data_IF_931435887673
#
_entry.id   IF_931435887673
#
_cell.length_a   1.000
_cell.length_b   1.000
_cell.length_c   1.000
_cell.angle_alpha   90.00
_cell.angle_beta   90.00
_cell.angle_gamma   90.00
#
_symmetry.space_group_name_H-M   'P 1'
#
loop_
_entity.id
_entity.type
_entity.pdbx_description
1 polymer ?
#
# COMPACT_ATOMS: atom_id res chain seq x y z
N UNK A 1 2.41 18.21 -19.30
CA UNK A 1 1.46 19.04 -20.26
C UNK A 1 0.06 18.75 -20.10
N UNK A 2 -0.03 17.89 -19.56
CA UNK A 2 -1.72 17.44 -19.26
C UNK A 2 -2.45 17.99 -18.18
N UNK A 3 -1.80 18.27 -17.09
CA UNK A 3 -1.61 18.94 -15.78
C UNK A 3 -1.96 20.39 -16.23
N UNK A 4 -1.15 20.85 -16.58
CA UNK A 4 -0.91 22.24 -17.14
C UNK A 4 -2.57 22.61 -18.20
N UNK A 5 -2.85 22.08 -18.77
CA UNK A 5 -4.16 21.66 -19.77
C UNK A 5 -5.34 21.86 -19.09
N UNK A 6 -5.15 21.13 -17.89
CA UNK A 6 -6.44 20.47 -17.21
C UNK A 6 -6.66 22.35 -16.02
N UNK A 7 -5.28 22.29 -15.33
CA UNK A 7 -5.52 23.58 -14.71
C UNK A 7 -6.15 24.79 -15.72
N UNK A 8 -5.46 25.23 -17.00
CA UNK A 8 -5.81 26.32 -17.42
C UNK A 8 -7.23 26.35 -18.10
N UNK A 9 -7.60 25.24 -18.73
CA UNK A 9 -9.47 24.83 -18.48
C UNK A 9 -10.08 25.56 -17.46
N UNK A 10 -10.16 24.82 -16.45
CA UNK A 10 -10.64 25.36 -14.96
C UNK A 10 -10.65 26.51 -14.97
N UNK A 11 -9.39 27.20 -14.78
CA UNK A 11 -9.37 28.97 -14.57
C UNK A 11 -9.48 29.81 -15.41
N UNK A 12 -9.44 29.33 -16.74
CA UNK A 12 -11.10 29.78 -17.81
C UNK A 12 -12.23 29.55 -17.78
N UNK A 13 -12.80 28.69 -16.99
CA UNK A 13 -14.06 28.68 -16.43
C UNK A 13 -14.28 29.24 -15.47
N UNK A 14 -13.25 29.55 -14.53
CA UNK A 14 -13.64 30.55 -13.43
C UNK A 14 -14.19 32.01 -13.39
N UNK A 15 -12.72 32.26 -14.63
CA UNK A 15 -13.13 33.53 -15.44
C UNK A 15 -14.39 33.92 -16.02
N UNK A 16 -14.74 33.23 -16.51
CA UNK A 16 -16.02 33.59 -17.54
C UNK A 16 -17.38 33.60 -16.65
N UNK A 17 -17.12 32.89 -15.56
CA UNK A 17 -18.40 32.90 -14.46
C UNK A 17 -18.86 34.16 -13.71
N UNK A 18 -17.39 34.69 -13.40
CA UNK A 18 -17.46 35.62 -12.63
C UNK A 18 -17.69 35.28 -11.17
N UNK A 19 -17.51 34.25 -10.63
CA UNK A 19 -18.29 33.50 -9.45
C UNK A 19 -17.14 32.83 -8.69
N UNK A 20 -16.93 33.20 -7.25
CA UNK A 20 -16.30 32.39 -6.66
C UNK A 20 -16.72 30.73 -5.93
N UNK A 21 -15.89 30.29 -7.59
CA UNK A 21 -16.28 28.89 -7.95
C UNK A 21 -15.29 28.12 -6.95
N UNK A 22 -15.75 27.13 -6.38
CA UNK A 22 -15.24 26.15 -5.32
C UNK A 22 -13.53 25.77 -5.56
N UNK A 23 -12.81 26.00 -4.62
CA UNK A 23 -11.70 26.27 -4.50
C UNK A 23 -11.05 24.46 -4.55
N UNK A 24 -10.53 24.09 -5.88
CA UNK A 24 -9.94 22.67 -6.12
C UNK A 24 -8.66 22.46 -5.69
N UNK A 25 -8.69 20.92 -5.18
CA UNK A 25 -7.03 21.10 -5.04
C UNK A 25 -6.70 19.81 -6.07
N UNK A 26 -5.82 19.39 -6.09
CA UNK A 26 -5.29 18.44 -6.41
C UNK A 26 -3.98 17.35 -5.88
N UNK A 27 -4.68 16.57 -5.89
CA UNK A 27 -3.87 15.25 -4.96
C UNK A 27 -3.25 14.75 -6.07
N UNK A 28 -1.81 14.16 -6.69
CA UNK A 28 -1.40 13.85 -7.47
C UNK A 28 -0.49 12.21 -7.55
N UNK A 29 -1.52 11.56 -8.85
CA UNK A 29 -1.18 10.26 -8.48
C UNK A 29 -0.15 9.72 -9.25
N UNK A 30 0.74 8.78 -8.25
CA UNK A 30 1.72 7.99 -9.46
C UNK A 30 1.03 6.35 -9.40
N UNK A 31 0.82 6.27 -10.54
CA UNK A 31 0.31 4.47 -11.14
C UNK A 31 1.33 3.24 -10.71
N UNK A 32 -0.19 2.43 -10.05
CA UNK A 32 0.69 1.10 -9.97
C UNK A 32 0.64 0.26 -11.21
N UNK A 33 1.85 0.42 -11.74
CA UNK A 33 1.94 -0.81 -13.21
C UNK A 33 2.71 -2.27 -13.17
N UNK A 34 2.47 -3.00 -13.58
CA UNK A 34 3.12 -4.32 -13.60
C UNK A 34 3.96 -4.26 -14.21
N UNK A 35 5.24 -5.00 -13.87
CA UNK A 35 6.55 -4.31 -14.64
C UNK A 35 6.50 -5.24 -15.86
N UNK A 36 7.37 -4.50 -16.92
CA UNK A 36 7.49 -4.66 -18.18
C UNK A 36 8.92 -6.30 -18.24
N UNK A 37 8.35 -7.40 -18.69
CA UNK A 37 9.63 -7.98 -18.67
C UNK A 37 10.43 -7.43 -19.80
N UNK A 38 11.46 -7.04 -19.11
CA UNK A 38 12.72 -6.75 -19.44
C UNK A 38 14.31 -7.84 -19.74
N UNK A 39 14.47 -7.99 -20.95
CA UNK A 39 15.57 -9.19 -21.65
C UNK A 39 16.70 -8.44 -20.93
N UNK A 40 16.91 -7.45 -19.88
CA UNK A 40 17.87 -6.91 -19.23
C UNK A 40 18.20 -8.00 -18.10
N UNK A 41 19.76 -8.36 -18.29
CA UNK A 41 20.71 -8.76 -16.66
C UNK A 41 20.56 -7.73 -16.16
N UNK A 42 20.62 -7.97 -14.71
CA UNK A 42 21.13 -7.16 -13.31
C UNK A 42 20.40 -6.01 -12.91
N UNK A 43 19.09 -5.82 -13.78
CA UNK A 43 17.81 -4.97 -13.35
C UNK A 43 17.44 -5.70 -11.85
N UNK A 44 16.91 -4.75 -10.90
CA UNK A 44 16.22 -5.12 -9.95
C UNK A 44 14.76 -5.23 -9.99
N UNK A 45 14.02 -5.84 -9.29
CA UNK A 45 12.46 -5.58 -9.19
C UNK A 45 11.94 -4.51 -9.54
N UNK A 46 11.18 -4.31 -10.39
CA UNK A 46 10.54 -3.20 -10.57
C UNK A 46 10.77 -2.09 -11.38
N UNK A 47 12.35 -2.23 -12.06
CA UNK A 47 13.14 -0.98 -12.29
C UNK A 47 12.60 -0.33 -13.36
N UNK A 48 11.98 -0.61 -14.12
CA UNK A 48 11.06 0.53 -14.87
C UNK A 48 10.22 1.25 -14.76
N UNK A 49 9.36 0.94 -13.45
CA UNK A 49 8.68 1.34 -12.69
C UNK A 49 9.03 1.99 -11.99
N UNK A 50 10.09 1.94 -11.02
CA UNK A 50 10.82 2.21 -9.98
C UNK A 50 11.52 4.01 -10.76
N UNK A 51 11.75 3.31 -12.00
CA UNK A 51 12.51 4.80 -12.76
C UNK A 51 11.65 5.90 -13.52
N UNK A 52 10.49 5.43 -13.72
CA UNK A 52 9.20 6.41 -14.13
C UNK A 52 8.93 6.83 -13.13
N UNK A 53 8.91 6.59 -11.88
CA UNK A 53 8.05 7.05 -10.50
C UNK A 53 9.23 8.36 -10.09
N UNK A 54 10.25 7.42 -9.81
CA UNK A 54 11.34 8.52 -10.03
C UNK A 54 11.65 9.76 -10.27
N UNK A 55 11.37 9.34 -11.90
CA UNK A 55 11.28 10.95 -12.97
C UNK A 55 10.11 11.93 -12.50
N UNK A 56 8.87 11.55 -12.13
CA UNK A 56 7.54 12.10 -11.71
C UNK A 56 8.00 12.68 -10.09
N UNK A 57 8.42 11.98 -9.33
CA UNK A 57 8.67 12.71 -8.10
C UNK A 57 9.60 13.82 -8.62
N UNK A 58 11.07 13.42 -9.06
CA UNK A 58 11.77 14.71 -9.55
C UNK A 58 11.22 16.05 -10.02
N UNK A 59 10.25 15.75 -10.79
CA UNK A 59 9.33 17.17 -11.78
C UNK A 59 8.37 17.42 -10.64
N UNK A 60 7.64 16.87 -9.68
CA UNK A 60 6.85 17.13 -8.63
C UNK A 60 8.23 17.82 -7.59
N UNK A 61 8.97 17.50 -7.29
CA UNK A 61 10.03 18.11 -5.98
C UNK A 61 10.16 19.32 -6.65
N UNK A 62 10.30 19.82 -7.93
CA UNK A 62 10.86 20.90 -8.57
C UNK A 62 9.94 21.85 -8.89
N UNK A 63 8.89 21.65 -9.48
CA UNK A 63 7.54 22.32 -8.90
C UNK A 63 7.22 22.76 -7.71
N UNK A 64 7.21 21.98 -6.57
CA UNK A 64 7.08 22.40 -5.39
C UNK A 64 8.29 23.27 -4.33
N UNK A 65 9.23 22.74 -5.02
CA UNK A 65 10.55 23.73 -4.52
C UNK A 65 10.28 25.14 -4.93
N UNK A 66 10.21 24.84 -6.66
CA UNK A 66 9.74 26.66 -6.89
C UNK A 66 8.63 27.25 -6.28
N UNK A 67 7.19 26.64 -6.02
CA UNK A 67 6.41 27.20 -4.94
C UNK A 67 7.19 27.96 -3.68
N UNK A 68 7.75 27.12 -3.17
CA UNK A 68 8.40 27.68 -1.33
C UNK A 68 9.48 28.71 -1.47
N UNK A 69 10.25 28.58 -2.99
CA UNK A 69 11.03 30.26 -3.05
C UNK A 69 10.17 31.49 -3.43
N UNK A 70 9.53 30.98 -4.18
CA UNK A 70 8.21 32.38 -4.66
C UNK A 70 7.58 32.73 -3.37
N UNK A 71 7.03 31.46 -2.70
CA UNK A 71 5.93 32.14 -1.23
C UNK A 71 7.13 32.88 -0.20
N UNK A 72 8.14 32.26 -0.28
CA UNK A 72 9.45 33.21 0.33
C UNK A 72 9.10 34.46 0.48
N UNK A 73 9.48 34.79 -0.82
CA UNK A 73 10.03 36.10 -1.47
C UNK A 73 9.23 36.86 -1.88
N UNK A 74 7.45 36.69 -2.36
CA UNK A 74 6.69 37.18 -3.10
C UNK A 74 5.66 37.85 -2.19
N UNK A 75 5.22 36.73 -1.28
CA UNK A 75 3.91 36.91 -0.35
C UNK A 75 2.44 36.70 -1.15
N UNK A 76 2.75 36.70 -2.57
CA UNK A 76 1.55 36.62 -3.33
C UNK A 76 2.04 35.98 -4.75
N UNK A 77 1.65 34.47 -4.34
CA UNK A 77 1.65 33.60 -5.85
C UNK A 77 0.32 32.88 -6.16
N UNK A 78 -0.45 34.01 -6.71
CA UNK A 78 -1.67 33.60 -7.03
C UNK A 78 -1.55 32.94 -9.04
N UNK A 79 -1.87 31.64 -9.09
CA UNK A 79 -2.34 31.15 -10.99
C UNK A 79 -0.96 30.18 -11.11
N UNK A 80 -0.56 29.49 -9.66
CA UNK A 80 0.56 28.41 -10.52
C UNK A 80 -0.10 27.12 -9.67
N UNK A 81 -0.01 26.25 -10.87
CA UNK A 81 -0.47 24.61 -10.26
C UNK A 81 0.01 23.97 -9.22
N UNK A 82 1.11 24.73 -8.90
CA UNK A 82 1.96 23.84 -7.93
C UNK A 82 1.30 24.65 -6.74
N UNK A 83 0.67 25.46 -6.63
CA UNK A 83 0.04 26.20 -5.21
C UNK A 83 -1.48 24.81 -4.81
N UNK A 84 -2.08 24.46 -6.12
CA UNK A 84 -2.85 23.63 -5.71
C UNK A 84 -2.64 22.26 -6.06
N UNK A 85 -1.63 21.96 -5.68
CA UNK A 85 -1.49 20.25 -5.31
C UNK A 85 -1.01 20.26 -3.78
N UNK A 86 -1.87 20.03 -3.57
CA UNK A 86 -2.22 19.44 -1.75
C UNK A 86 -1.59 18.03 -1.43
N UNK A 87 -1.20 17.19 -2.50
CA UNK A 87 -0.75 15.63 -1.70
C UNK A 87 -0.57 15.06 -3.10
N UNK A 88 -0.11 14.41 -2.79
CA UNK A 88 0.21 12.24 -3.47
C UNK A 88 -0.14 11.38 -3.10
N UNK A 89 -0.68 10.76 -4.04
CA UNK A 89 -0.84 9.00 -3.66
C UNK A 89 -0.78 8.33 -4.74
N UNK A 90 -0.76 6.80 -4.48
CA UNK A 90 -0.01 5.88 -5.65
C UNK A 90 -1.40 5.07 -5.62
N UNK A 91 -2.09 4.74 -7.00
CA UNK A 91 -3.61 4.27 -7.19
C UNK A 91 -3.38 2.82 -8.89
N UNK A 92 -4.73 2.59 -8.90
CA UNK A 92 -4.45 1.40 -9.59
C UNK A 92 -4.24 -0.09 -9.07
N UNK A 93 -4.35 -1.04 -9.92
CA UNK A 93 -3.82 -2.24 -9.54
C UNK A 93 -2.42 -2.64 -8.23
N UNK A 94 -3.20 -2.92 -7.49
CA UNK A 94 -2.24 -3.44 -6.22
C UNK A 94 -1.09 -4.65 -6.21
N UNK A 95 -1.78 -5.69 -7.10
CA UNK A 95 -0.80 -6.86 -6.79
C UNK A 95 0.28 -6.31 -7.83
N UNK A 96 0.47 -5.83 -8.72
CA UNK A 96 1.51 -5.13 -9.41
C UNK A 96 2.73 -4.97 -9.17
N UNK A 97 2.17 -3.34 -8.14
CA UNK A 97 3.63 -2.62 -7.30
C UNK A 97 3.04 -2.63 -6.00
N UNK A 98 4.35 -3.15 -4.98
CA UNK A 98 3.83 -3.14 -3.51
C UNK A 98 4.70 -1.68 -3.32
N UNK A 99 3.82 -1.50 -2.05
CA UNK A 99 4.60 0.22 -1.69
C UNK A 99 6.37 0.54 -1.72
N UNK A 100 6.79 -0.65 -1.53
CA UNK A 100 8.63 -0.58 -1.65
C UNK A 100 8.66 0.10 -3.35
N UNK A 101 8.15 0.38 -4.04
CA UNK A 101 8.18 0.30 -5.24
C UNK A 101 8.58 2.04 -5.21
N UNK A 102 7.44 2.63 -4.14
CA UNK A 102 7.06 4.10 -4.25
C UNK A 102 7.64 4.90 -2.67
N UNK A 103 8.45 3.84 -2.08
CA UNK A 103 9.61 4.48 -0.81
C UNK A 103 10.26 5.61 -1.20
N UNK A 104 11.26 5.38 -1.90
CA UNK A 104 12.28 6.93 -2.51
C UNK A 104 11.51 8.19 -3.19
N UNK A 105 10.37 7.84 -4.03
CA UNK A 105 9.53 9.11 -4.26
C UNK A 105 9.07 9.76 -2.92
N UNK A 106 8.07 8.78 -2.30
CA UNK A 106 7.63 9.37 -1.17
C UNK A 106 8.62 10.01 -0.14
N UNK A 107 9.65 9.62 0.48
CA UNK A 107 10.44 10.26 1.03
C UNK A 107 11.16 11.16 0.50
N UNK A 108 11.45 11.32 -1.06
CA UNK A 108 11.80 12.81 -1.52
C UNK A 108 10.68 13.55 -1.31
N UNK A 109 9.49 13.21 -1.32
CA UNK A 109 8.35 14.89 -1.41
C UNK A 109 8.05 15.40 0.32
N UNK A 110 8.85 13.95 0.91
CA UNK A 110 8.29 14.35 2.84
C UNK A 110 8.90 15.50 3.36
N UNK A 111 9.36 16.22 2.55
CA UNK A 111 10.10 17.57 2.67
C UNK A 111 9.22 18.53 2.81
N UNK A 112 8.15 18.89 2.06
CA UNK A 112 7.15 19.32 1.46
C UNK A 112 5.99 19.38 2.54
N UNK A 113 5.32 20.48 2.72
CA UNK A 113 4.10 20.64 2.99
C UNK A 113 2.81 19.88 2.72
N UNK A 114 2.63 19.08 2.34
CA UNK A 114 1.96 17.91 1.51
C UNK A 114 1.37 17.14 2.47
N UNK A 115 -0.26 16.85 1.98
CA UNK A 115 -0.80 15.49 2.57
C UNK A 115 -0.27 13.77 1.72
N UNK A 116 -0.03 12.75 2.37
CA UNK A 116 0.28 11.75 1.61
C UNK A 116 -1.16 10.70 1.67
N UNK A 117 -1.29 10.35 0.38
CA UNK A 117 -2.37 9.55 0.54
C UNK A 117 -1.94 8.02 0.15
N UNK A 118 -2.50 6.68 0.24
CA UNK A 118 -1.88 5.86 -0.48
C UNK A 118 -3.01 4.20 -0.33
N UNK A 119 -3.42 4.12 -2.09
CA UNK A 119 -4.55 2.89 -2.19
C UNK A 119 -3.89 1.75 -1.77
N UNK A 120 -4.51 1.31 -0.86
CA UNK A 120 -3.67 -0.25 -0.30
C UNK A 120 -4.62 -0.84 0.29
N UNK A 121 -5.13 -2.62 0.41
CA UNK A 121 -5.46 -3.23 0.63
C UNK A 121 -6.78 -3.35 0.06
N UNK A 122 -6.81 -3.11 -1.00
CA UNK A 122 -7.97 -3.41 -2.19
C UNK A 122 -8.21 -4.29 -3.23
N UNK A 123 -7.10 -4.58 -3.51
CA UNK A 123 -6.75 -5.64 -4.26
C UNK A 123 -5.61 -6.41 -3.35
N UNK A 124 -5.84 -7.83 -3.33
CA UNK A 124 -5.04 -8.90 -2.72
C UNK A 124 -5.13 -10.22 -3.06
N UNK A 125 -4.24 -10.66 -2.59
CA UNK A 125 -4.10 -12.86 -2.92
C UNK A 125 -4.95 -13.21 -1.74
N UNK A 126 -4.89 -12.84 -0.81
CA UNK A 126 -5.42 -13.13 1.10
C UNK A 126 -5.59 -11.83 1.70
N UNK A 127 -6.06 -12.23 2.58
CA UNK A 127 -6.58 -10.94 3.39
C UNK A 127 -5.11 -10.44 4.43
N UNK A 128 -4.56 -11.58 4.64
CA UNK A 128 -2.65 -11.57 5.12
C UNK A 128 -1.80 -10.69 4.11
N UNK A 129 -2.24 -10.98 3.00
CA UNK A 129 -1.79 -10.20 2.05
C UNK A 129 -1.45 -8.32 1.85
N UNK A 130 -3.12 -8.24 2.14
CA UNK A 130 -3.55 -7.00 1.80
C UNK A 130 -3.29 -6.14 3.02
N UNK A 131 -3.64 -6.91 4.29
CA UNK A 131 -2.68 -6.24 5.64
C UNK A 131 -1.10 -5.92 5.80
N UNK A 132 -0.40 -7.02 5.37
CA UNK A 132 1.35 -6.83 5.16
C UNK A 132 1.18 -5.85 4.00
N UNK A 133 0.20 -5.58 2.98
CA UNK A 133 0.67 -3.97 2.24
C UNK A 133 0.29 -3.16 3.50
N UNK A 134 -0.56 -2.68 3.48
CA UNK A 134 -1.33 -1.60 4.58
C UNK A 134 0.10 -1.60 5.98
N UNK A 135 0.69 -2.14 6.09
CA UNK A 135 1.60 -2.38 7.37
C UNK A 135 2.66 -1.95 6.56
N UNK A 136 2.98 -2.18 5.63
CA UNK A 136 3.87 -1.88 4.39
C UNK A 136 3.96 -0.52 3.76
N UNK A 137 2.86 0.22 3.44
CA UNK A 137 2.78 1.26 3.35
C UNK A 137 2.90 1.78 4.43
N UNK A 138 2.63 1.84 5.34
CA UNK A 138 3.03 2.83 6.42
C UNK A 138 4.41 3.20 7.02
N UNK A 139 5.15 1.66 6.71
CA UNK A 139 6.45 1.73 7.30
C UNK A 139 7.10 2.24 5.88
N UNK A 140 6.75 1.98 4.66
CA UNK A 140 7.94 2.27 4.16
C UNK A 140 7.92 3.73 3.25
N UNK A 141 6.57 3.95 3.52
CA UNK A 141 6.34 5.77 2.71
C UNK A 141 6.85 6.60 4.40
N UNK A 142 7.05 6.04 4.96
CA UNK A 142 6.89 6.77 5.68
C UNK A 142 5.90 7.99 6.73
N UNK A 143 4.61 7.30 6.38
CA UNK A 143 3.17 7.73 6.82
C UNK A 143 3.29 7.98 8.18
N UNK A 144 2.58 9.43 8.27
CA UNK A 144 2.66 10.28 9.47
C UNK A 144 0.87 10.73 9.58
N UNK A 145 0.73 10.78 10.94
CA UNK A 145 -0.77 11.43 11.36
C UNK A 145 -1.10 12.10 10.44
N UNK A 146 -2.51 11.58 10.42
CA UNK A 146 -3.51 12.26 9.65
C UNK A 146 -2.97 12.42 7.92
N UNK A 147 -2.21 11.37 7.56
CA UNK A 147 -2.04 10.92 5.96
C UNK A 147 -3.02 9.73 6.41
N UNK A 148 -3.51 9.20 4.87
CA UNK A 148 -4.36 8.23 4.52
C UNK A 148 -3.84 7.17 3.80
N UNK A 149 -5.09 6.30 4.04
CA UNK A 149 -4.75 5.05 3.61
C UNK A 149 -5.88 5.11 2.37
N UNK A 150 -6.02 4.35 1.08
CA UNK A 150 -6.99 4.41 0.44
C UNK A 150 -7.64 2.54 0.74
N UNK A 151 -9.10 2.73 0.25
CA UNK A 151 -9.69 1.70 0.62
C UNK A 151 -9.61 0.95 1.69
N UNK A 152 -8.54 0.16 2.41
CA UNK A 152 -7.99 -0.60 3.32
C UNK A 152 -9.07 -2.15 3.54
N UNK A 153 -10.01 -2.53 2.36
CA UNK A 153 -10.71 -3.49 2.18
C UNK A 153 -10.23 -4.58 3.40
N UNK A 154 -9.53 -5.34 2.96
CA UNK A 154 -8.41 -6.15 3.72
C UNK A 154 -8.51 -6.19 5.38
N UNK A 155 -8.76 -4.87 5.85
CA UNK A 155 -8.51 -4.18 6.99
C UNK A 155 -10.03 -4.87 7.55
N UNK A 156 -10.97 -4.82 7.51
CA UNK A 156 -12.44 -5.18 7.92
C UNK A 156 -13.67 -6.09 7.21
N UNK A 157 -12.69 -6.11 6.18
CA UNK A 157 -13.38 -7.64 5.20
C UNK A 157 -14.16 -8.88 6.51
N UNK A 158 -15.22 -9.32 6.18
CA UNK A 158 -15.45 -10.52 7.32
C UNK A 158 -14.57 -11.60 6.69
N UNK A 159 -14.01 -12.34 7.28
CA UNK A 159 -13.04 -13.11 6.63
C UNK A 159 -13.64 -14.45 6.79
N UNK A 160 -14.32 -15.02 7.54
CA UNK A 160 -15.45 -16.03 7.33
C UNK A 160 -16.24 -15.90 6.21
N UNK A 161 -16.81 -14.81 5.55
CA UNK A 161 -17.59 -14.70 4.59
C UNK A 161 -16.45 -14.50 3.16
N UNK A 162 -15.12 -14.05 2.86
CA UNK A 162 -13.98 -13.75 2.11
C UNK A 162 -14.01 -15.16 1.67
N UNK A 163 -13.75 -15.86 3.11
CA UNK A 163 -12.91 -17.46 2.93
C UNK A 163 -13.76 -18.09 2.58
N UNK A 164 -15.22 -17.81 2.74
CA UNK A 164 -16.05 -18.94 1.95
C UNK A 164 -16.54 -18.62 0.49
N UNK A 165 -16.77 -18.16 0.15
CA UNK A 165 -16.53 -17.54 -1.26
C UNK A 165 -15.35 -17.76 -2.40
N UNK A 166 -14.71 -18.03 -1.23
CA UNK A 166 -13.14 -18.78 -2.03
C UNK A 166 -12.94 -20.46 -1.83
N UNK A 167 -14.34 -21.09 -1.26
CA UNK A 167 -14.50 -22.23 -1.07
C UNK A 167 -13.09 -22.53 -0.44
N UNK A 168 -12.54 -21.69 0.49
CA UNK A 168 -11.56 -22.34 1.55
C UNK A 168 -10.04 -22.13 0.70
N UNK A 169 -10.08 -22.13 -0.06
CA UNK A 169 -8.73 -22.30 -1.38
C UNK A 169 -8.55 -21.06 -2.24
N UNK A 170 -7.41 -20.62 -1.77
CA UNK A 170 -6.59 -19.68 -2.27
C UNK A 170 -5.31 -19.62 -3.62
N UNK A 171 -5.72 -19.33 -4.70
CA UNK A 171 -4.35 -19.48 -5.49
C UNK A 171 -3.31 -18.31 -5.25
N UNK A 172 -2.31 -18.16 -4.78
CA UNK A 172 -1.67 -17.04 -4.32
C UNK A 172 0.07 -17.28 -4.72
N UNK A 173 0.78 -16.88 -5.80
CA UNK A 173 2.21 -16.54 -6.00
C UNK A 173 2.94 -16.57 -5.01
N UNK A 174 4.22 -17.54 -5.26
CA UNK A 174 4.75 -18.43 -4.25
C UNK A 174 5.80 -17.08 -2.96
N UNK A 175 6.07 -15.96 -3.56
CA UNK A 175 6.78 -15.27 -3.27
C UNK A 175 5.67 -14.27 -1.87
N UNK A 176 4.81 -13.83 -2.37
CA UNK A 176 3.68 -13.25 -1.78
C UNK A 176 3.09 -14.14 -0.21
N UNK A 177 2.96 -16.01 -0.59
CA UNK A 177 2.73 -16.32 0.07
C UNK A 177 4.28 -16.50 1.29
N UNK A 178 4.62 -16.52 1.02
CA UNK A 178 5.78 -16.76 2.05
C UNK A 178 5.96 -15.32 2.65
N UNK A 179 5.91 -14.20 1.89
CA UNK A 179 6.05 -13.25 2.76
C UNK A 179 5.14 -12.62 3.75
N UNK A 180 3.75 -13.24 3.28
CA UNK A 180 2.52 -13.46 4.12
C UNK A 180 2.89 -14.03 5.44
N UNK A 181 3.22 -15.45 5.27
CA UNK A 181 3.61 -16.01 6.26
C UNK A 181 4.53 -15.70 7.40
N UNK A 182 5.92 -14.98 6.70
CA UNK A 182 6.86 -14.60 7.64
C UNK A 182 5.89 -13.29 8.57
N UNK A 183 5.55 -12.27 7.44
CA UNK A 183 4.66 -11.20 8.17
C UNK A 183 3.71 -11.88 9.06
N UNK A 184 3.01 -12.90 9.21
CA UNK A 184 1.87 -13.28 10.09
C UNK A 184 2.64 -13.69 11.03
N UNK A 185 3.89 -14.34 11.17
CA UNK A 185 4.77 -15.02 12.17
C UNK A 185 5.37 -13.62 13.31
N UNK A 186 5.58 -12.96 12.37
CA UNK A 186 6.71 -11.77 13.49
C UNK A 186 5.66 -11.36 13.89
N UNK A 187 4.08 -10.69 13.11
CA UNK A 187 3.09 -9.56 13.59
C UNK A 187 2.56 -10.43 14.77
N UNK A 188 2.11 -11.80 15.05
CA UNK A 188 1.47 -12.24 16.13
C UNK A 188 2.74 -12.35 17.44
N UNK A 189 4.18 -12.07 16.74
CA UNK A 189 5.05 -12.09 18.48
C UNK A 189 4.97 -10.70 18.58
N UNK A 190 5.20 -9.52 17.89
CA UNK A 190 5.03 -8.34 18.39
C UNK A 190 3.63 -7.79 18.54
N UNK A 191 2.29 -8.41 18.65
CA UNK A 191 1.27 -7.73 19.22
C UNK A 191 0.71 -8.62 19.92
N UNK A 192 1.49 -10.30 20.14
CA UNK A 192 1.29 -10.67 21.21
C UNK A 192 -0.29 -11.57 21.08
N UNK A 193 -0.49 -12.17 19.88
CA UNK A 193 -1.47 -13.16 19.42
C UNK A 193 -1.25 -14.44 19.33
N UNK A 194 -2.07 -15.25 19.65
CA UNK A 194 -1.80 -16.46 19.80
C UNK A 194 -1.76 -17.35 18.61
N UNK A 195 -0.86 -17.87 18.00
CA UNK A 195 -0.67 -19.26 16.60
C UNK A 195 -1.56 -19.94 16.89
N UNK A 196 -2.70 -20.15 16.46
CA UNK A 196 -3.15 -21.77 16.79
C UNK A 196 -2.02 -23.22 16.14
N UNK A 197 -1.77 -23.63 16.71
CA UNK A 197 -0.76 -25.44 16.04
C UNK A 197 -0.99 -25.47 14.94
N UNK A 198 -2.36 -26.08 13.98
CA UNK A 198 -2.67 -25.95 12.78
C UNK A 198 -1.40 -25.04 11.79
N UNK A 199 -2.13 -23.83 11.93
CA UNK A 199 -1.32 -22.35 11.47
C UNK A 199 -0.48 -22.65 11.85
N UNK A 200 0.63 -22.53 12.68
CA UNK A 200 2.09 -22.39 13.00
C UNK A 200 2.46 -23.48 12.31
N UNK A 201 2.15 -24.70 11.92
CA UNK A 201 2.54 -26.01 11.79
C UNK A 201 2.25 -25.17 10.06
N UNK A 202 1.52 -24.74 9.72
CA UNK A 202 0.96 -24.70 7.62
C UNK A 202 2.17 -23.37 7.63
N UNK A 203 2.50 -22.50 8.50
CA UNK A 203 3.62 -21.19 8.62
C UNK A 203 4.83 -21.83 8.29
N UNK A 204 5.76 -22.82 9.19
CA UNK A 204 6.65 -23.43 8.86
C UNK A 204 6.98 -24.01 8.21
N UNK A 205 5.88 -25.05 7.61
CA UNK A 205 5.93 -26.15 6.35
C UNK A 205 6.43 -24.61 4.82
N UNK A 206 5.66 -23.88 5.06
CA UNK A 206 5.72 -22.99 3.56
C UNK A 206 6.84 -22.39 3.74
N UNK A 207 7.57 -22.11 5.04
CA UNK A 207 9.08 -21.20 5.29
C UNK A 207 9.99 -22.07 5.11
N UNK A 208 9.90 -23.27 5.69
CA UNK A 208 10.99 -24.26 5.60
C UNK A 208 11.12 -24.75 3.84
N UNK A 209 10.10 -25.02 3.41
CA UNK A 209 9.93 -25.01 1.74
C UNK A 209 10.94 -24.31 0.82
N UNK A 210 10.74 -23.08 1.21
CA UNK A 210 11.17 -21.66 0.66
C UNK A 210 12.69 -21.26 1.27
N UNK A 211 13.04 -21.99 2.40
CA UNK A 211 14.35 -21.45 3.14
C UNK A 211 15.29 -22.45 2.75
N UNK A 212 16.68 -21.60 1.93
CA UNK A 212 17.65 -21.83 2.14
C UNK A 212 18.49 -22.18 3.54
N UNK A 213 18.38 -22.33 3.98
CA UNK A 213 18.91 -22.40 5.83
C UNK A 213 18.41 -20.99 6.61
N UNK A 214 18.38 -19.95 5.84
CA UNK A 214 18.26 -18.59 6.62
C UNK A 214 16.84 -18.68 7.80
N UNK A 215 17.68 -18.00 8.54
CA UNK A 215 16.24 -17.49 9.96
C UNK A 215 15.26 -17.05 9.44
N UNK A 216 13.82 -17.32 10.02
CA UNK A 216 12.69 -16.40 9.86
C UNK A 216 12.50 -15.21 9.97
N UNK A 217 13.71 -14.80 11.01
CA UNK A 217 14.10 -12.99 11.71
C UNK A 217 15.63 -12.61 10.22
N UNK A 218 15.97 -13.54 9.71
CA UNK A 218 17.06 -12.69 8.68
C UNK A 218 16.17 -12.32 7.76
N UNK A 219 14.90 -13.09 7.33
CA UNK A 219 14.30 -12.92 6.24
C UNK A 219 13.35 -11.92 6.12
N UNK A 220 12.72 -11.20 7.62
CA UNK A 220 11.58 -10.37 8.29
C UNK A 220 12.55 -9.31 8.13
N UNK A 221 14.09 -9.05 8.25
CA UNK A 221 14.56 -8.08 8.18
C UNK A 221 14.87 -7.96 6.91
N UNK A 222 15.13 -8.89 6.23
CA UNK A 222 15.16 -8.30 4.49
C UNK A 222 14.05 -7.48 3.81
N UNK A 223 12.62 -8.30 4.20
CA UNK A 223 11.65 -8.18 3.86
C UNK A 223 11.32 -6.14 4.06
N UNK A 224 11.99 -5.87 5.54
CA UNK A 224 11.66 -4.88 6.13
C UNK A 224 12.95 -3.49 5.04
N UNK A 225 14.09 -3.99 4.69
CA UNK A 225 14.53 -3.48 3.73
C UNK A 225 14.44 -3.18 2.68
N UNK A 226 13.64 -3.66 2.23
CA UNK A 226 12.47 -3.69 0.43
C UNK A 226 12.23 -1.48 0.30
N UNK A 227 11.84 -1.40 1.27
CA UNK A 227 11.83 0.02 1.19
C UNK A 227 13.31 1.34 0.61
N UNK A 228 14.62 0.58 1.08
CA UNK A 228 15.79 1.23 0.56
C UNK A 228 15.94 0.99 -0.88
N UNK A 229 17.00 1.92 -1.63
CA UNK A 229 17.11 1.94 -2.97
C UNK A 229 18.27 0.61 -3.60
N UNK A 230 17.55 -0.34 -3.84
CA UNK A 230 18.06 -1.68 -4.51
C UNK A 230 19.97 -1.53 -5.11
N UNK A 231 20.09 -0.11 -5.82
CA UNK A 231 21.52 0.03 -6.30
C UNK A 231 22.24 0.39 -5.25
N UNK A 232 21.76 0.67 -3.73
CA UNK A 232 22.92 1.30 -2.40
C UNK A 232 22.60 0.48 -1.28
N UNK A 233 22.65 -0.66 -1.68
CA UNK A 233 22.74 -1.53 -0.33
C UNK A 233 23.90 -2.76 -0.87
N UNK A 234 25.09 -2.51 -0.55
CA UNK A 234 25.98 -3.63 -0.51
C UNK A 234 25.79 -5.07 0.35
N UNK A 235 26.25 -6.29 0.71
CA UNK A 235 26.12 -7.24 1.87
C UNK A 235 27.01 -6.98 2.66
N UNK A 236 26.16 -6.46 3.71
CA UNK A 236 26.98 -6.35 4.72
C UNK A 236 26.27 -7.35 6.18
N UNK A 237 25.21 -7.66 5.36
CA UNK A 237 24.67 -8.78 6.41
C UNK A 237 23.82 -10.45 5.74
N UNK A 238 23.46 -11.15 6.57
CA UNK A 238 22.53 -12.45 6.00
C UNK A 238 21.14 -11.37 5.53
N UNK A 239 20.49 -10.67 6.09
CA UNK A 239 19.32 -9.61 5.79
C UNK A 239 19.69 -9.07 4.20
N UNK A 240 20.88 -8.13 4.15
CA UNK A 240 21.28 -7.56 2.93
C UNK A 240 21.31 -8.19 1.80
N UNK A 241 21.82 -9.98 1.75
CA UNK A 241 22.18 -10.82 1.25
C UNK A 241 20.63 -11.28 0.95
N UNK A 242 19.93 -12.06 1.60
CA UNK A 242 18.38 -12.45 1.35
C UNK A 242 17.74 -11.28 0.30
N UNK A 243 17.80 -9.55 0.71
CA UNK A 243 17.36 -8.62 0.13
C UNK A 243 17.68 -8.25 -1.34
N UNK A 244 19.28 -8.54 -1.58
CA UNK A 244 20.06 -8.60 -3.03
C UNK A 244 19.08 -9.80 -3.73
N UNK A 245 19.09 -10.98 -3.49
CA UNK A 245 18.72 -11.98 -3.92
C UNK A 245 17.26 -11.83 -4.14
N UNK A 246 16.21 -11.12 -3.47
CA UNK A 246 14.92 -10.92 -3.63
C UNK A 246 15.11 -9.81 -4.93
N UNK A 247 15.94 -8.78 -5.25
CA UNK A 247 15.88 -7.65 -6.42
C UNK A 247 16.39 -8.47 -7.49
N UNK A 248 17.59 -8.87 -7.49
CA UNK A 248 18.26 -9.49 -8.63
C UNK A 248 18.57 -11.36 -9.15
N UNK A 249 17.76 -12.06 -8.09
CA UNK A 249 18.16 -13.40 -8.13
C UNK A 249 17.27 -14.15 -9.70
N UNK A 250 16.74 -14.22 -10.84
CA UNK A 250 16.40 -14.07 -11.88
C UNK A 250 15.74 -16.13 -11.15
N UNK A 251 16.35 -17.01 -10.51
CA UNK A 251 15.12 -17.62 -10.33
C UNK A 251 14.88 -17.94 -9.12
N UNK A 252 15.01 -17.55 -7.81
CA UNK A 252 14.26 -16.77 -6.82
C UNK A 252 12.89 -15.91 -7.76
N UNK A 253 13.31 -15.04 -8.51
CA UNK A 253 12.14 -14.23 -9.47
C UNK A 253 11.11 -15.29 -10.00
N UNK A 254 11.60 -16.20 -10.89
CA UNK A 254 10.88 -17.30 -11.50
C UNK A 254 10.02 -18.13 -10.25
N UNK A 255 10.78 -18.08 -9.02
CA UNK A 255 10.07 -19.03 -8.33
C UNK A 255 9.00 -18.72 -7.86
N UNK A 256 9.24 -17.34 -7.43
CA UNK A 256 8.22 -16.59 -6.78
C UNK A 256 6.96 -15.97 -6.98
N UNK A 257 6.90 -16.14 -8.54
CA UNK A 257 5.93 -16.24 -9.74
C UNK A 257 5.55 -17.41 -10.20
N UNK A 258 5.50 -18.90 -9.44
CA UNK A 258 4.86 -19.83 -9.20
C UNK A 258 3.68 -19.76 -8.22
N UNK A 259 2.32 -20.01 -9.08
CA UNK A 259 0.84 -19.87 -7.95
C UNK A 259 1.09 -21.46 -7.28
N UNK A 260 0.87 -21.18 -6.15
CA UNK A 260 0.62 -22.49 -5.00
C UNK A 260 -0.97 -22.28 -4.66
N UNK A 261 -1.36 -23.86 -4.56
CA UNK A 261 -2.44 -23.71 -3.75
C UNK A 261 -2.66 -23.86 -2.00
N UNK A 262 -3.35 -22.47 -1.63
CA UNK A 262 -3.17 -22.64 -0.30
C UNK A 262 -4.58 -22.65 0.16
N UNK A 263 -4.88 -23.68 1.06
CA UNK A 263 -5.86 -24.36 2.13
C UNK A 263 -5.77 -23.54 3.59
N UNK A 264 -7.09 -22.78 3.24
CA UNK A 264 -7.65 -21.65 4.01
C UNK A 264 -8.26 -22.91 5.73
N UNK A 265 -7.80 -22.87 6.61
CA UNK A 265 -8.61 -23.91 7.91
C UNK A 265 -9.17 -22.65 8.50
N UNK A 266 -10.23 -23.21 8.81
CA UNK A 266 -10.99 -23.00 10.53
C UNK A 266 -10.27 -22.02 11.37
N UNK A 267 -8.94 -22.53 11.73
CA UNK A 267 -8.47 -21.99 12.50
C UNK A 267 -7.38 -21.03 11.96
N UNK A 268 -7.66 -20.75 11.06
CA UNK A 268 -6.68 -19.57 9.93
C UNK A 268 -7.60 -18.63 10.02
N UNK A 269 -9.04 -18.72 9.65
CA UNK A 269 -10.03 -17.44 9.61
C UNK A 269 -9.97 -16.33 11.36
N UNK A 270 -9.97 -17.68 12.02
CA UNK A 270 -9.59 -16.60 13.38
C UNK A 270 -9.04 -16.36 13.66
N UNK A 271 -7.75 -17.09 13.17
CA UNK A 271 -6.19 -16.09 13.57
C UNK A 271 -6.33 -14.90 12.53
N UNK A 272 -6.67 -14.87 11.15
CA UNK A 272 -6.53 -13.08 10.72
C UNK A 272 -7.85 -12.24 10.88
N UNK A 273 -8.88 -12.72 11.58
CA UNK A 273 -9.61 -11.69 12.42
C UNK A 273 -8.99 -11.46 13.46
N UNK A 274 -8.00 -12.01 14.38
CA UNK A 274 -7.48 -11.20 15.42
C UNK A 274 -6.37 -10.34 14.74
N UNK A 275 -5.66 -10.52 14.04
CA UNK A 275 -4.37 -9.72 13.35
C UNK A 275 -5.62 -8.62 12.66
N UNK A 276 -6.40 -8.55 12.19
CA UNK A 276 -6.85 -7.89 11.82
C UNK A 276 -7.31 -6.66 13.00
N UNK A 277 -7.96 -7.38 13.55
CA UNK A 277 -8.54 -6.48 15.05
C UNK A 277 -7.06 -5.64 15.76
N UNK A 278 -5.76 -6.37 15.72
CA UNK A 278 -4.42 -5.71 16.21
C UNK A 278 -4.16 -4.59 15.05
N UNK A 279 -4.11 -4.94 13.91
CA UNK A 279 -4.06 -3.90 12.64
C UNK A 279 -4.68 -2.56 13.19
N UNK A 280 -6.53 -2.47 12.75
CA UNK A 280 -7.05 -1.33 13.28
C UNK A 280 -6.46 -0.48 14.58
N UNK A 281 -6.64 -1.75 15.95
CA UNK A 281 -5.86 -0.98 17.00
C UNK A 281 -4.62 0.08 16.55
N UNK A 282 -3.59 -0.42 15.42
CA UNK A 282 -2.69 0.18 15.57
C UNK A 282 -2.57 1.43 14.82
N UNK A 283 -3.88 1.60 13.57
CA UNK A 283 -4.17 2.28 12.76
C UNK A 283 -4.74 3.65 13.83
N UNK A 284 -5.55 3.17 14.67
CA UNK A 284 -6.61 4.76 15.54
C UNK A 284 -5.47 4.71 16.27
N UNK A 285 -4.41 4.12 17.01
CA UNK A 285 -3.12 4.28 17.93
C UNK A 285 -2.74 5.21 17.09
N UNK A 286 -2.06 5.42 15.90
CA UNK A 286 -1.32 6.48 15.28
C UNK A 286 -2.06 7.33 14.69
N UNK A 287 -3.89 7.48 14.44
CA UNK A 287 -4.62 8.48 13.76
C UNK A 287 -4.41 8.74 12.41
N UNK A 288 -3.94 7.29 11.60
CA UNK A 288 -4.54 7.78 10.30
C UNK A 288 -5.98 7.71 9.14
N UNK A 289 -6.14 7.96 8.84
CA UNK A 289 -7.46 8.29 8.17
C UNK A 289 -7.39 7.49 7.02
N UNK A 290 -8.97 6.38 6.87
CA UNK A 290 -9.10 5.74 5.49
C UNK A 290 -10.03 6.21 4.94
N UNK A 291 -9.51 6.24 3.88
CA UNK A 291 -10.37 6.44 2.56
C UNK A 291 -11.16 5.69 1.94
N UNK A 292 -12.37 5.82 2.44
CA UNK A 292 -13.47 5.30 1.66
C UNK A 292 -14.20 5.27 0.24
N UNK A 293 -14.24 4.23 -0.49
CA UNK A 293 -14.71 4.54 -1.21
C UNK A 293 -16.08 3.59 -2.02
N UNK A 294 -16.90 3.29 -0.95
CA UNK A 294 -18.10 2.27 -1.48
C UNK A 294 -18.37 2.13 -2.76
N UNK A 295 -18.96 2.92 -3.45
CA UNK A 295 -19.73 2.81 -4.83
C UNK A 295 -18.68 2.25 -5.95
N UNK A 296 -17.27 2.41 -5.80
CA UNK A 296 -16.23 1.70 -6.42
C UNK A 296 -16.12 0.15 -6.24
N UNK A 297 -15.91 0.13 -5.05
CA UNK A 297 -15.95 -1.34 -4.20
C UNK A 297 -17.09 -2.23 -4.85
N UNK A 298 -18.14 -1.93 -4.67
CA UNK A 298 -18.93 -2.26 -4.99
C UNK A 298 -18.88 -2.68 -6.78
N UNK A 299 -18.60 -1.21 -7.45
CA UNK A 299 -18.77 -1.34 -8.72
C UNK A 299 -18.01 -2.36 -9.45
N UNK A 300 -16.32 -2.63 -8.98
CA UNK A 300 -15.53 -2.97 -9.51
C UNK A 300 -15.12 -4.81 -9.19
N UNK A 301 -16.91 -5.34 -7.75
CA UNK A 301 -17.12 -6.22 -7.87
C UNK A 301 -16.28 -6.78 -6.74
N UNK A 302 -15.59 -6.02 -6.08
CA UNK A 302 -14.94 -6.54 -4.66
C UNK A 302 -15.57 -7.04 -3.15
N UNK A 303 -17.10 -6.15 -3.33
CA UNK A 303 -17.88 -6.17 -2.82
C UNK A 303 -19.01 -6.45 -3.58
N UNK A 304 -19.84 -7.60 -3.16
CA UNK A 304 -21.49 -7.98 -3.47
C UNK A 304 -22.63 -6.32 -3.40
N UNK A 305 -22.07 -6.67 -2.13
CA UNK A 305 -22.96 -5.32 -1.64
C UNK A 305 -22.96 -4.33 -0.84
N UNK A 306 -23.53 -2.96 -0.43
CA UNK A 306 -22.99 -2.05 0.37
C UNK A 306 -22.78 -2.50 1.51
N UNK A 307 -23.60 -2.95 2.25
CA UNK A 307 -23.55 -3.34 3.59
C UNK A 307 -22.32 -4.60 3.94
N UNK A 308 -21.82 -4.91 3.11
CA UNK A 308 -20.71 -5.68 3.51
C UNK A 308 -19.34 -4.53 3.76
N UNK A 309 -19.83 -3.67 3.02
CA UNK A 309 -18.48 -3.02 3.24
C UNK A 309 -17.78 -2.21 4.59
N UNK A 310 -16.50 -2.75 4.72
CA UNK A 310 -15.97 -2.69 5.99
C UNK A 310 -16.24 -1.25 6.70
N UNK A 311 -16.41 -0.27 5.96
CA UNK A 311 -16.73 1.43 6.66
C UNK A 311 -17.26 1.18 7.95
N UNK A 312 -18.68 -0.11 8.05
CA UNK A 312 -19.27 -0.44 9.22
C UNK A 312 -18.62 -0.78 10.41
N UNK A 313 -17.34 -1.75 10.03
CA UNK A 313 -16.76 -1.82 10.74
C UNK A 313 -15.67 -1.04 11.64
N UNK A 314 -15.60 0.31 10.77
CA UNK A 314 -14.07 1.05 11.31
C UNK A 314 -15.16 2.26 11.94
N UNK A 315 -16.24 2.53 11.75
CA UNK A 315 -17.21 3.11 12.40
C UNK A 315 -18.51 3.15 13.18
N UNK A 316 -18.23 1.34 13.80
CA UNK A 316 -19.42 1.19 14.58
C UNK A 316 -19.67 1.56 15.85
N UNK A 317 -21.18 2.14 15.82
CA UNK A 317 -20.92 3.40 17.07
C UNK A 317 -21.97 1.73 17.85
N UNK A 318 -22.41 0.69 17.21
CA UNK A 318 -23.75 -0.23 17.52
C UNK A 318 -23.15 -1.20 18.68
N UNK A 319 -21.61 -1.96 18.16
CA UNK A 319 -21.18 -3.64 18.81
C UNK A 319 -20.41 -3.02 20.20
N UNK A 320 -20.45 -2.52 20.92
CA UNK A 320 -19.33 -3.05 21.74
C UNK A 320 -17.62 -2.84 21.81
N UNK A 321 -17.35 -3.59 20.13
CA UNK A 321 -15.59 -3.27 19.93
C UNK A 321 -15.89 -1.85 19.18
N UNK A 322 -15.45 -1.18 20.38
CA UNK A 322 -15.61 0.08 19.59
C UNK A 322 -13.94 1.12 18.81
N UNK A 323 -13.49 -0.09 17.20
CA UNK A 323 -12.88 1.43 16.89
C UNK A 323 -12.89 2.70 16.34
N UNK A 324 -12.83 3.48 16.52
CA UNK A 324 -13.34 4.87 15.76
C UNK A 324 -12.28 5.28 15.11
N UNK A 325 -11.90 4.53 13.87
CA UNK A 325 -11.04 5.04 13.24
C UNK A 325 -11.67 6.27 12.24
N UNK A 326 -10.97 7.11 12.11
CA UNK A 326 -11.09 8.40 11.13
C UNK A 326 -11.24 8.04 9.96
N UNK A 327 -12.60 8.26 9.06
CA UNK A 327 -13.42 7.59 7.80
C UNK A 327 -13.57 8.95 7.41
N UNK A 328 -12.79 8.98 6.14
CA UNK A 328 -13.80 9.73 4.44
C UNK A 328 -14.40 8.98 3.80
N UNK A 329 -15.64 9.69 3.53
CA UNK A 329 -16.24 8.67 2.18
C UNK A 329 -15.88 9.51 1.13
N UNK A 330 -15.32 8.69 0.13
CA UNK A 330 -14.93 9.27 -1.49
C UNK A 330 -15.81 8.50 -2.50
N UNK A 331 -15.53 9.00 -3.72
CA UNK A 331 -16.08 8.49 -4.90
C UNK A 331 -15.26 7.83 -5.83
N UNK A 332 -14.30 8.09 -5.62
CA UNK A 332 -13.07 7.25 -6.42
C UNK A 332 -13.35 7.64 -7.93
N UNK A 333 -13.22 6.86 -8.54
CA UNK A 333 -13.57 7.08 -10.15
C UNK A 333 -15.10 7.97 -10.35
N UNK A 334 -14.83 8.84 -11.51
CA UNK A 334 -16.32 9.22 -11.75
C UNK A 334 -16.82 8.50 -12.73
#
# INVERSE_FOLDING_TARGET
>A
HTLRNKYNAIEKINRQRNSSIAEYRIIYHFIKKKEKRSKGVGLCRNYHVRAEIKRQASAIHKLLQKRERVLKFEHQFKGYIADRIVGIDAANSELFCRPEVFAQAFARLSSFKIGFTFHVGEDFYDIADGLRAIDEAILFLNLKRGDRLGHCLALGIQPQIYYSEHDYHLAIPYQVLIDDMVWLKMKSMEWNVAIPPRVEKQIMDIFNGASTGQSMSDYYAAMRLRKEDPHRIGDKSVAHKIYNDYHYNPDLRKRGEVVEDFIVYPEYVSFIEAIQHKMRECIERRQFVIECCPSSNVKIGRLKRFDQHPIFTFCSVKNGNNHNLPVTVNTDDL
#
